data_IF_747586061565
#
_entry.id   IF_747586061565
#
_cell.length_a   1.000
_cell.length_b   1.000
_cell.length_c   1.000
_cell.angle_alpha   90.00
_cell.angle_beta   90.00
_cell.angle_gamma   90.00
#
_symmetry.space_group_name_H-M   'P 1'
#
loop_
_entity.id
_entity.type
_entity.pdbx_description
1 polymer ?
#
# COMPACT_ATOMS: atom_id res chain seq x y z
N UNK A 1 10.35 -5.58 -13.83
CA UNK A 1 9.40 -6.25 -12.94
C UNK A 1 9.35 -5.70 -11.69
N UNK A 2 8.36 -4.88 -11.25
CA UNK A 2 8.34 -4.52 -10.02
C UNK A 2 7.97 -5.57 -8.85
N UNK A 3 9.15 -5.16 -8.01
CA UNK A 3 8.73 -6.14 -6.73
C UNK A 3 8.20 -5.94 -5.12
N UNK A 4 7.07 -6.12 -5.36
CA UNK A 4 5.75 -5.66 -4.37
C UNK A 4 5.86 -5.95 -3.05
N UNK A 5 6.50 -5.07 -2.02
CA UNK A 5 5.65 -5.30 -0.53
C UNK A 5 4.54 -5.13 0.15
N UNK A 6 3.59 -5.64 0.56
CA UNK A 6 2.06 -5.01 0.81
C UNK A 6 2.14 -4.61 1.96
N UNK A 7 1.59 -3.79 2.48
CA UNK A 7 1.41 -3.64 3.91
C UNK A 7 0.01 -3.63 4.05
N UNK A 8 -0.72 -3.84 5.07
CA UNK A 8 -2.26 -3.84 5.60
C UNK A 8 -3.01 -3.48 6.66
N UNK A 9 -3.91 -2.79 7.47
CA UNK A 9 -4.41 -2.43 8.29
C UNK A 9 -4.67 -3.47 9.43
N UNK A 10 -4.04 -3.25 10.28
CA UNK A 10 -5.31 -4.91 11.63
C UNK A 10 -6.28 -4.39 11.33
N UNK A 11 -7.02 -3.66 11.69
CA UNK A 11 -8.15 -3.27 11.80
C UNK A 11 -9.48 -3.42 10.64
N UNK A 12 -9.08 -3.59 9.35
CA UNK A 12 -9.62 -4.69 8.65
C UNK A 12 -9.19 -6.22 8.54
N UNK A 13 -7.94 -6.94 8.95
CA UNK A 13 -7.24 -7.63 9.03
C UNK A 13 -8.47 -9.08 9.17
N UNK A 14 -9.57 -9.15 9.61
CA UNK A 14 -10.31 -10.18 9.86
C UNK A 14 -11.71 -10.20 9.16
N UNK A 15 -11.53 -9.02 8.44
CA UNK A 15 -12.77 -9.05 7.28
C UNK A 15 -12.18 -8.71 5.92
N UNK A 16 -11.00 -8.47 5.46
CA UNK A 16 -10.16 -8.30 4.08
C UNK A 16 -9.00 -9.43 4.36
N UNK A 17 -9.71 -10.06 3.18
CA UNK A 17 -8.16 -11.60 3.18
C UNK A 17 -7.39 -11.20 1.42
N UNK A 18 -7.29 -9.40 1.11
CA UNK A 18 -6.64 -9.33 0.25
C UNK A 18 -7.08 -9.85 -1.40
N UNK A 19 -8.29 -10.36 -1.51
CA UNK A 19 -8.46 -11.16 -2.85
C UNK A 19 -8.47 -9.91 -4.11
N UNK A 20 -9.06 -9.02 -3.56
CA UNK A 20 -9.18 -7.38 -4.57
C UNK A 20 -7.94 -6.88 -5.03
N UNK A 21 -6.83 -6.94 -3.84
CA UNK A 21 -5.60 -6.52 -3.96
C UNK A 21 -4.81 -7.28 -4.62
N UNK A 22 -5.06 -8.79 -4.49
CA UNK A 22 -4.04 -9.73 -5.10
C UNK A 22 -4.41 -9.89 -6.61
N UNK A 23 -5.83 -9.86 -6.91
CA UNK A 23 -6.30 -9.54 -8.32
C UNK A 23 -5.80 -8.13 -9.25
N UNK A 24 -5.93 -6.83 -8.70
CA UNK A 24 -5.21 -6.16 -9.20
C UNK A 24 -3.93 -5.72 -9.11
N UNK A 25 -3.27 -6.69 -8.59
CA UNK A 25 -1.74 -6.81 -8.15
C UNK A 25 -1.52 -7.83 -9.98
N UNK A 26 -2.12 -8.83 -10.02
CA UNK A 26 -1.78 -10.00 -11.32
C UNK A 26 -1.97 -8.84 -12.69
N UNK A 27 -3.15 -8.41 -12.10
CA UNK A 27 -3.61 -7.55 -14.00
C UNK A 27 -3.12 -6.46 -13.90
N UNK A 28 -2.47 -6.17 -13.40
CA UNK A 28 -1.84 -4.28 -12.88
C UNK A 28 -2.72 -3.29 -13.23
N UNK A 29 -3.97 -3.16 -11.79
CA UNK A 29 -4.87 -2.57 -12.04
C UNK A 29 -5.04 -1.82 -11.33
N UNK A 30 -5.78 -0.33 -11.04
CA UNK A 30 -5.63 0.01 -10.35
C UNK A 30 -4.56 0.67 -9.34
N UNK A 31 -3.83 0.38 -8.13
CA UNK A 31 -2.85 0.51 -7.16
C UNK A 31 -1.48 0.62 -8.09
N UNK A 32 -1.91 -0.33 -8.90
CA UNK A 32 -0.67 -1.58 -9.77
C UNK A 32 -0.18 -0.92 -11.26
N UNK A 33 -1.54 0.22 -11.58
CA UNK A 33 -1.47 0.51 -13.29
C UNK A 33 0.06 0.97 -13.80
N UNK A 34 0.70 1.69 -12.69
CA UNK A 34 1.91 2.38 -13.03
C UNK A 34 2.75 1.20 -13.20
N UNK A 35 2.90 -0.12 -13.20
CA UNK A 35 3.95 -0.88 -13.20
C UNK A 35 3.96 -1.82 -14.35
N UNK A 36 4.68 -2.20 -15.17
CA UNK A 36 4.85 -2.81 -16.57
C UNK A 36 4.45 -4.61 -15.88
N UNK A 37 5.08 -5.05 -15.11
CA UNK A 37 4.84 -6.12 -14.36
C UNK A 37 5.14 -6.29 -12.51
N UNK A 38 4.63 -7.15 -12.30
CA UNK A 38 4.73 -7.10 -10.64
C UNK A 38 4.75 -8.31 -10.21
N UNK A 39 4.96 -8.90 -9.34
CA UNK A 39 5.87 -9.58 -8.01
C UNK A 39 5.37 -9.30 -6.86
N UNK A 40 4.45 -10.51 -6.14
CA UNK A 40 4.54 -10.26 -4.86
C UNK A 40 5.86 -10.92 -3.93
N UNK A 41 6.14 -9.52 -3.37
CA UNK A 41 7.47 -10.52 -1.89
C UNK A 41 7.03 -11.06 -1.11
N UNK A 42 5.91 -10.23 -0.05
CA UNK A 42 5.90 -10.52 0.91
C UNK A 42 3.98 -9.44 1.30
N UNK A 43 3.39 -10.25 2.63
CA UNK A 43 2.24 -8.93 3.52
C UNK A 43 2.63 -8.89 4.67
N UNK A 44 2.62 -7.84 5.28
CA UNK A 44 2.40 -7.28 6.94
C UNK A 44 1.57 -6.99 6.71
N UNK A 45 0.96 -7.12 8.13
CA UNK A 45 -0.28 -6.33 9.05
C UNK A 45 0.73 -5.02 9.89
N UNK A 46 0.52 -3.62 9.37
CA UNK A 46 0.74 -2.58 10.22
C UNK A 46 -0.43 -2.92 11.46
N UNK A 47 0.17 -2.41 12.73
CA UNK A 47 -0.36 -1.87 13.87
C UNK A 47 -0.54 -0.83 14.67
N UNK A 48 -1.69 0.02 15.07
CA UNK A 48 -1.90 1.18 15.27
C UNK A 48 -0.18 1.16 16.70
N UNK A 49 0.49 2.34 17.28
CA UNK A 49 0.43 3.47 16.27
C UNK A 49 1.48 3.47 15.22
N UNK A 50 1.73 2.33 14.90
CA UNK A 50 2.51 2.04 13.31
C UNK A 50 4.11 2.11 13.80
N UNK A 51 4.35 1.87 15.00
CA UNK A 51 5.61 2.13 15.34
C UNK A 51 6.43 0.48 14.84
N UNK A 52 6.37 -0.44 14.52
CA UNK A 52 7.15 -0.87 13.06
C UNK A 52 7.33 -1.21 12.02
N UNK A 53 6.48 -0.19 11.37
CA UNK A 53 5.83 -0.15 10.24
C UNK A 53 7.18 -0.17 9.40
N UNK A 54 8.28 1.00 9.70
CA UNK A 54 9.59 0.93 8.91
C UNK A 54 10.20 -0.62 9.12
N UNK A 55 10.27 -1.40 9.63
CA UNK A 55 11.05 -2.23 10.25
C UNK A 55 10.49 -3.22 9.01
N UNK A 56 9.12 -3.24 8.97
CA UNK A 56 8.28 -4.28 7.96
C UNK A 56 8.62 -4.11 6.72
N UNK A 57 9.06 -2.43 6.82
CA UNK A 57 9.37 -1.98 5.14
C UNK A 57 10.66 -2.72 4.61
N UNK A 58 11.44 -2.60 5.98
CA UNK A 58 12.95 -2.85 5.79
C UNK A 58 12.90 -4.42 5.69
N UNK A 59 12.07 -5.21 6.38
CA UNK A 59 12.33 -6.83 6.31
C UNK A 59 11.66 -7.09 4.81
N UNK A 60 10.58 -6.22 4.47
CA UNK A 60 10.20 -6.63 2.49
C UNK A 60 11.34 -6.05 1.69
N UNK A 61 12.08 -5.15 1.62
CA UNK A 61 13.19 -4.86 1.48
C UNK A 61 14.35 -5.52 0.65
N UNK A 62 14.62 -6.34 2.54
CA UNK A 62 15.73 -7.39 2.49
C UNK A 62 15.47 -8.55 1.96
N UNK A 63 14.00 -8.82 1.73
CA UNK A 63 13.21 -10.10 1.13
C UNK A 63 13.47 -9.38 -1.09
N UNK A 64 14.28 -8.45 -1.40
CA UNK A 64 14.04 -8.02 -2.60
C UNK A 64 12.61 -7.63 -2.91
N UNK A 65 12.03 -6.65 -2.01
CA UNK A 65 10.66 -5.42 -2.49
C UNK A 65 11.73 -4.13 -2.73
N UNK A 66 11.39 -3.75 -4.20
CA UNK A 66 11.60 -2.57 -4.42
C UNK A 66 10.68 -1.48 -4.65
N UNK A 67 9.29 -1.76 -4.31
CA UNK A 67 8.07 -1.16 -4.08
C UNK A 67 7.19 -1.56 -2.42
N UNK A 68 7.13 -0.65 -2.22
CA UNK A 68 5.86 -0.96 -1.00
C UNK A 68 4.69 -0.36 -1.68
N UNK A 69 3.41 -1.19 -1.30
CA UNK A 69 1.90 -0.17 -1.28
C UNK A 69 1.50 -0.57 0.11
N UNK A 70 0.62 0.66 0.36
CA UNK A 70 -0.13 0.63 1.53
C UNK A 70 -1.74 0.11 0.98
N UNK A 71 -2.23 -0.36 1.73
CA UNK A 71 -3.82 -0.73 1.67
C UNK A 71 -4.24 0.28 1.84
N UNK A 72 -5.04 0.55 0.46
CA UNK A 72 -6.70 1.41 0.19
C UNK A 72 -7.39 1.80 1.58
N UNK A 73 -7.67 0.81 2.56
CA UNK A 73 -8.37 0.75 3.50
C UNK A 73 -7.81 1.54 4.72
N UNK A 74 -6.20 2.11 4.40
CA UNK A 74 -5.92 2.70 5.54
C UNK A 74 -6.27 4.48 5.26
N UNK A 75 -6.51 4.88 3.98
CA UNK A 75 -6.78 6.19 3.33
C UNK A 75 -8.01 6.49 3.05
N UNK A 76 -9.29 5.29 2.63
CA UNK A 76 -10.14 4.77 2.06
C UNK A 76 -11.67 4.44 2.76
N UNK A 77 -12.64 4.92 2.99
CA UNK A 77 -13.80 3.90 3.17
C UNK A 77 -14.94 3.75 2.09
N UNK A 78 -15.75 2.99 2.38
CA UNK A 78 -17.09 2.54 1.73
C UNK A 78 -18.27 3.37 2.21
N UNK A 79 -18.52 4.08 1.07
CA UNK A 79 -20.01 4.75 1.86
C UNK A 79 -21.03 4.78 0.79
N UNK A 80 -22.56 4.53 0.82
CA UNK A 80 -23.07 4.47 -0.83
C UNK A 80 -22.83 3.78 -2.01
N UNK A 81 -22.02 2.26 -1.14
CA UNK A 81 -21.74 1.50 -2.29
C UNK A 81 -20.35 1.65 -3.24
N UNK A 82 -19.66 3.49 -2.86
CA UNK A 82 -18.67 3.73 -3.34
C UNK A 82 -17.99 3.82 -2.61
N UNK A 83 -16.15 3.94 -3.35
CA UNK A 83 -14.66 4.01 -2.37
C UNK A 83 -14.85 5.60 -2.28
N UNK A 84 -14.31 6.13 -0.96
CA UNK A 84 -14.56 7.63 -0.79
C UNK A 84 -13.15 7.20 -0.17
N UNK A 85 -12.05 8.80 -0.72
CA UNK A 85 -10.90 9.39 0.26
C UNK A 85 -11.41 9.85 1.22
N UNK A 86 -10.64 9.76 1.83
CA UNK A 86 -10.35 10.05 3.86
C UNK A 86 -10.95 8.92 4.42
N UNK A 87 -11.30 9.40 5.93
CA UNK A 87 -11.55 8.33 6.91
C UNK A 87 -11.43 7.18 7.40
N UNK A 88 -10.35 6.85 5.93
CA UNK A 88 -9.80 5.23 6.43
C UNK A 88 -9.45 5.42 7.50
N UNK A 89 -9.05 3.39 8.14
CA UNK A 89 -8.17 3.18 9.08
C UNK A 89 -7.17 3.76 9.88
N UNK A 90 -6.30 4.44 9.24
CA UNK A 90 -5.11 5.85 9.46
C UNK A 90 -5.50 6.91 9.42
N UNK A 91 -5.30 7.73 10.75
CA UNK A 91 -5.78 9.42 10.18
C UNK A 91 -3.77 9.89 9.72
N UNK A 92 -2.41 9.02 10.40
CA UNK A 92 -1.30 9.04 10.37
C UNK A 92 -0.69 8.75 8.67
N UNK A 93 -1.29 7.70 7.82
CA UNK A 93 -1.30 7.20 7.09
C UNK A 93 0.21 7.80 6.31
N UNK A 94 0.23 9.15 5.75
CA UNK A 94 0.65 9.96 4.87
C UNK A 94 2.19 9.95 5.47
N UNK A 95 2.41 10.37 7.01
CA UNK A 95 3.78 10.50 7.87
C UNK A 95 4.49 9.10 7.75
N UNK A 96 3.38 8.16 7.81
CA UNK A 96 4.26 6.72 8.24
C UNK A 96 4.58 6.30 6.77
N UNK A 97 3.91 6.51 5.42
CA UNK A 97 4.39 6.56 4.56
C UNK A 97 6.10 6.94 3.74
N UNK A 98 5.66 8.62 4.02
CA UNK A 98 7.12 9.24 4.37
C UNK A 98 8.38 8.54 4.87
N UNK A 99 7.72 8.04 6.38
CA UNK A 99 9.08 7.87 6.75
C UNK A 99 9.43 6.32 6.20
N UNK A 100 8.69 5.29 5.97
CA UNK A 100 8.93 4.26 5.06
C UNK A 100 9.91 4.70 4.18
N UNK A 101 9.52 5.82 2.87
CA UNK A 101 10.33 6.31 1.54
C UNK A 101 11.46 6.44 2.33
N UNK A 102 11.44 7.29 3.12
CA UNK A 102 12.87 7.81 3.46
C UNK A 102 13.56 6.81 3.96
N UNK A 103 13.57 6.20 5.00
CA UNK A 103 13.99 5.14 5.98
C UNK A 103 14.54 3.97 4.68
N UNK A 104 14.05 3.66 3.82
CA UNK A 104 14.66 2.64 3.25
C UNK A 104 14.68 2.76 1.98
N UNK A 105 14.15 4.06 1.12
CA UNK A 105 14.67 4.64 0.12
C UNK A 105 14.11 3.89 -1.26
N UNK A 106 12.99 3.53 -1.12
CA UNK A 106 11.73 2.77 -2.10
C UNK A 106 10.66 3.45 -2.05
N UNK A 107 10.40 3.46 -3.49
CA UNK A 107 8.65 4.12 -3.68
C UNK A 107 7.93 3.71 -2.65
N UNK A 108 7.14 4.41 -1.86
CA UNK A 108 5.94 3.96 -1.00
C UNK A 108 4.79 4.37 -2.28
N UNK A 109 3.64 3.42 -2.44
CA UNK A 109 2.80 3.73 -3.14
C UNK A 109 1.13 3.60 -2.45
N UNK A 110 0.70 4.67 -2.30
CA UNK A 110 -0.96 4.98 -1.73
C UNK A 110 -1.91 3.72 -2.10
N UNK A 111 -1.80 2.69 -2.09
CA UNK A 111 -3.33 2.45 -2.94
C UNK A 111 -2.76 0.33 -3.23
N UNK A 112 -3.82 -0.06 -3.16
CA UNK A 112 -3.86 -1.11 -3.99
C UNK A 112 -5.58 -1.33 -5.06
N UNK A 113 -6.44 -2.14 -4.46
CA UNK A 113 -7.47 -2.32 -4.90
C UNK A 113 -8.52 -1.16 -4.15
N UNK A 114 -9.97 -1.10 -5.38
CA UNK A 114 -10.94 -0.57 -4.44
C UNK A 114 -10.63 1.20 -4.22
N UNK A 115 -9.54 1.86 -5.19
CA UNK A 115 -9.45 3.35 -4.87
C UNK A 115 -10.75 3.87 -5.30
N UNK A 116 -10.74 4.97 -4.97
CA UNK A 116 -12.02 6.02 -4.69
C UNK A 116 -11.60 6.40 -6.55
N UNK A 117 -13.16 7.20 -6.69
CA UNK A 117 -13.07 7.34 -7.87
C UNK A 117 -12.27 8.55 -7.96
N UNK A 118 -11.67 8.51 -9.73
CA UNK A 118 -10.47 9.58 -10.31
C UNK A 118 -9.74 9.90 -9.19
N UNK A 119 -9.30 8.85 -8.14
CA UNK A 119 -7.82 8.83 -7.40
C UNK A 119 -6.63 8.32 -7.90
N UNK A 120 -5.76 9.16 -8.40
CA UNK A 120 -4.29 8.78 -8.58
C UNK A 120 -3.42 8.10 -7.47
N UNK A 121 -2.84 7.12 -7.53
CA UNK A 121 -2.11 6.39 -6.43
C UNK A 121 -0.81 7.57 -6.27
N UNK A 122 -1.03 8.33 -5.20
CA UNK A 122 0.45 9.05 -4.24
C UNK A 122 1.65 8.55 -4.19
N UNK A 123 2.69 8.85 -4.66
CA UNK A 123 4.02 7.94 -4.35
C UNK A 123 4.76 8.66 -3.83
N UNK A 124 5.18 7.85 -2.75
CA UNK A 124 6.47 8.71 -1.78
C UNK A 124 7.70 8.46 -1.62
N UNK A 125 8.53 9.13 -1.67
CA UNK A 125 9.79 9.29 -2.27
C UNK A 125 9.93 8.21 -3.82
N UNK A 126 11.20 8.37 -4.17
CA UNK A 126 11.83 8.20 -5.84
C UNK A 126 11.15 9.11 -6.86
N UNK A 127 12.13 10.11 -6.94
CA UNK A 127 12.23 10.53 -8.60
C UNK A 127 12.93 9.38 -9.53
N UNK A 128 11.89 8.78 -10.04
CA UNK A 128 12.58 8.30 -11.32
C UNK A 128 13.54 9.14 -12.36
N UNK A 129 15.25 8.66 -11.83
CA UNK A 129 15.60 8.58 -12.95
C UNK A 129 15.68 8.37 -13.99
#
# INVERSE_FOLDING_TARGET
>A
MAKIGLIRCQKNETRCPLTGCFKCLENREQGFSGHEQTELVGVFTCRCPGDGLVDMAKILKSKGADTIHVCTCTFSHKADGKWIAGNGFCGDVDRLMAQIASETQMPCVKGTAHLPEGYHPRVFGGQRT
#
